data_IF_207369941865
#
_entry.id   IF_207369941865
#
_cell.length_a   1.000
_cell.length_b   1.000
_cell.length_c   1.000
_cell.angle_alpha   90.00
_cell.angle_beta   90.00
_cell.angle_gamma   90.00
#
_symmetry.space_group_name_H-M   'P 1'
#
loop_
_entity.id
_entity.type
_entity.pdbx_description
1 polymer ?
#
# COMPACT_ATOMS: atom_id res chain seq x y z
N UNK A 1 48.64 27.69 -5.97
CA UNK A 1 47.70 27.40 -7.06
C UNK A 1 46.10 26.74 -6.61
N UNK A 2 46.45 26.24 -5.49
CA UNK A 2 45.30 25.18 -5.50
C UNK A 2 44.16 25.23 -4.29
N UNK A 3 44.82 26.73 -3.81
CA UNK A 3 43.61 27.65 -2.47
C UNK A 3 42.76 27.79 -3.12
N UNK A 4 42.49 28.67 -4.55
CA UNK A 4 41.24 28.89 -5.31
C UNK A 4 40.68 28.24 -5.62
N UNK A 5 41.11 26.98 -5.91
CA UNK A 5 40.02 25.86 -6.72
C UNK A 5 39.51 25.55 -5.27
N UNK A 6 40.06 24.85 -4.36
CA UNK A 6 39.24 24.65 -2.84
C UNK A 6 38.00 25.48 -2.47
N UNK A 7 38.46 27.04 -2.26
CA UNK A 7 37.61 28.43 -2.49
C UNK A 7 36.27 28.18 -3.09
N UNK A 8 36.49 27.78 -5.00
CA UNK A 8 35.49 27.68 -5.48
C UNK A 8 34.77 26.10 -5.25
N UNK A 9 35.18 25.25 -5.16
CA UNK A 9 34.49 23.53 -4.61
C UNK A 9 33.66 24.01 -3.78
N UNK A 10 34.20 24.67 -2.51
CA UNK A 10 33.50 24.79 -1.68
C UNK A 10 32.20 25.51 -1.70
N UNK A 11 32.79 27.15 -2.28
CA UNK A 11 31.18 27.75 -2.80
C UNK A 11 30.67 26.93 -3.45
N UNK A 12 31.28 26.15 -3.94
CA UNK A 12 29.98 25.98 -5.15
C UNK A 12 28.77 24.76 -4.37
N UNK A 13 29.23 24.06 -4.04
CA UNK A 13 28.49 22.89 -2.88
C UNK A 13 27.81 24.19 -1.64
N UNK A 14 27.93 25.43 -1.00
CA UNK A 14 27.62 25.95 -0.53
C UNK A 14 26.17 26.71 -1.74
N UNK A 15 26.40 26.78 -2.71
CA UNK A 15 25.38 27.72 -3.62
C UNK A 15 24.73 26.63 -3.94
N UNK A 16 25.05 25.36 -4.36
CA UNK A 16 24.31 24.19 -4.61
C UNK A 16 24.21 23.38 -3.81
N UNK A 17 22.90 24.07 -2.86
CA UNK A 17 22.12 22.99 -2.44
C UNK A 17 21.29 22.37 -2.98
N UNK A 18 21.57 21.09 -2.94
CA UNK A 18 20.45 20.09 -3.72
C UNK A 18 19.43 19.80 -2.92
N UNK A 19 18.38 20.42 -3.16
CA UNK A 19 17.31 20.19 -2.64
C UNK A 19 16.29 18.90 -2.68
N UNK A 20 16.67 17.66 -1.67
CA UNK A 20 16.46 16.57 -2.02
C UNK A 20 14.58 16.36 -1.35
N UNK A 21 13.80 16.35 -2.53
CA UNK A 21 12.55 16.34 -2.39
C UNK A 21 12.34 14.89 -1.94
N UNK A 22 12.12 14.89 -0.44
CA UNK A 22 11.52 13.90 0.01
C UNK A 22 10.29 13.33 -0.71
N UNK A 23 10.22 12.11 -0.68
CA UNK A 23 8.94 12.00 -1.32
C UNK A 23 7.66 11.80 -0.08
N UNK A 24 6.21 12.50 -0.49
CA UNK A 24 5.39 12.61 0.16
C UNK A 24 4.46 12.03 0.14
N UNK A 25 3.90 11.10 1.68
CA UNK A 25 2.33 10.93 1.43
C UNK A 25 1.31 11.45 2.47
N UNK A 26 0.51 10.46 2.42
CA UNK A 26 -0.14 10.10 0.60
C UNK A 26 0.09 10.97 -0.60
N UNK A 27 0.08 10.57 -2.00
CA UNK A 27 0.39 11.06 -2.93
C UNK A 27 -0.01 10.17 -4.13
N UNK A 28 -0.65 9.38 -3.98
CA UNK A 28 -1.72 8.93 -5.14
C UNK A 28 -2.97 8.89 -5.18
N UNK A 29 -3.81 8.19 -4.40
CA UNK A 29 -5.15 8.12 -4.45
C UNK A 29 -5.97 9.64 -3.65
N UNK A 30 -5.15 9.74 -2.57
CA UNK A 30 -5.32 10.90 -1.79
C UNK A 30 -3.63 11.96 -1.58
N UNK A 31 -3.74 13.56 -1.82
CA UNK A 31 -2.71 13.63 -1.60
C UNK A 31 -2.41 14.64 -0.04
N UNK A 32 -1.17 14.69 0.09
CA UNK A 32 -0.93 15.43 2.08
C UNK A 32 -1.49 17.32 1.67
N UNK A 33 -1.35 17.67 0.74
CA UNK A 33 -2.06 18.99 0.16
C UNK A 33 -3.94 18.65 0.56
N UNK A 34 -4.14 17.71 -0.06
CA UNK A 34 -5.60 17.90 -0.26
C UNK A 34 -6.39 16.91 0.81
N UNK A 35 -5.76 16.37 1.77
CA UNK A 35 -6.88 15.61 2.68
C UNK A 35 -7.07 16.41 3.98
N UNK A 36 -6.74 17.44 4.39
CA UNK A 36 -7.63 18.73 5.05
C UNK A 36 -8.78 19.20 4.55
N UNK A 37 -9.24 19.21 3.05
CA UNK A 37 -9.90 19.71 2.90
C UNK A 37 -10.84 18.38 2.87
N UNK A 38 -10.61 17.15 2.43
CA UNK A 38 -11.57 15.86 2.32
C UNK A 38 -12.16 15.78 4.05
N UNK A 39 -11.26 16.00 4.91
CA UNK A 39 -11.72 15.86 6.24
C UNK A 39 -12.96 16.80 6.64
N UNK A 40 -12.69 18.32 5.95
CA UNK A 40 -13.59 19.31 6.22
C UNK A 40 -15.15 19.03 5.27
N UNK A 41 -14.66 18.47 4.10
CA UNK A 41 -15.52 17.50 3.37
C UNK A 41 -16.51 16.78 4.14
N UNK A 42 -16.25 15.86 4.61
CA UNK A 42 -17.03 14.65 5.18
C UNK A 42 -18.03 15.52 6.40
N UNK A 43 -17.37 16.54 6.80
CA UNK A 43 -18.14 17.44 7.88
C UNK A 43 -19.18 17.79 7.12
N UNK A 44 -18.67 18.45 6.08
CA UNK A 44 -19.51 19.92 5.50
C UNK A 44 -20.78 18.96 4.32
N UNK A 45 -20.22 18.23 3.71
CA UNK A 45 -21.47 17.46 3.20
C UNK A 45 -22.01 15.92 3.28
N UNK A 46 -23.30 16.08 3.35
CA UNK A 46 -24.39 14.58 3.30
C UNK A 46 -23.70 13.72 2.99
N UNK A 47 -23.78 13.78 1.38
CA UNK A 47 -23.01 12.40 0.87
C UNK A 47 -21.83 12.12 0.62
N UNK A 48 -20.60 12.69 1.17
CA UNK A 48 -19.22 12.85 1.39
C UNK A 48 -19.47 11.89 2.77
N UNK A 49 -20.10 12.40 3.98
CA UNK A 49 -20.39 11.75 5.23
C UNK A 49 -20.84 10.43 4.88
N UNK A 50 -22.07 10.39 3.82
CA UNK A 50 -22.57 9.04 3.72
C UNK A 50 -21.55 7.80 3.42
N UNK A 51 -20.77 8.07 2.05
CA UNK A 51 -19.43 7.73 1.46
C UNK A 51 -18.38 7.36 2.38
N UNK A 52 -18.10 7.75 3.14
CA UNK A 52 -16.79 7.80 4.20
C UNK A 52 -17.95 6.68 5.45
N UNK A 53 -18.86 7.16 5.97
CA UNK A 53 -19.45 6.16 6.50
C UNK A 53 -19.63 4.75 6.11
N UNK A 54 -19.77 4.12 4.95
CA UNK A 54 -19.43 3.24 4.10
C UNK A 54 -18.36 2.50 4.48
N UNK A 55 -17.57 3.54 3.41
CA UNK A 55 -15.91 2.70 4.19
C UNK A 55 -15.57 2.71 5.63
N UNK A 56 -15.80 3.60 6.30
CA UNK A 56 -15.09 3.49 7.66
C UNK A 56 -15.95 2.62 8.51
N UNK A 57 -16.88 1.56 8.20
CA UNK A 57 -17.92 0.68 8.53
C UNK A 57 -17.80 -0.53 7.72
N UNK A 58 -16.54 -0.90 6.37
CA UNK A 58 -16.05 -1.70 6.16
C UNK A 58 -14.33 -2.01 6.50
N UNK A 59 -13.95 -0.91 7.62
CA UNK A 59 -12.94 -1.02 7.36
C UNK A 59 -12.63 -1.66 9.68
N UNK A 60 -13.96 -0.74 10.10
CA UNK A 60 -14.35 -1.77 11.57
C UNK A 60 -14.51 -3.15 11.17
N UNK A 61 -15.41 -3.40 10.28
CA UNK A 61 -16.04 -4.86 10.28
C UNK A 61 -14.35 -5.65 9.99
N UNK A 62 -13.45 -4.89 9.11
CA UNK A 62 -12.50 -6.06 9.28
C UNK A 62 -11.43 -6.11 9.85
N UNK A 63 -11.45 -4.61 10.81
CA UNK A 63 -10.70 -4.85 11.66
C UNK A 63 -11.17 -6.11 13.09
N UNK A 64 -12.18 -6.57 13.30
CA UNK A 64 -13.18 -7.40 14.30
C UNK A 64 -12.90 -8.75 13.32
N UNK A 65 -12.51 -8.58 12.24
CA UNK A 65 -12.53 -10.15 11.49
C UNK A 65 -10.77 -10.99 12.03
N UNK A 66 -9.92 -11.74 12.00
CA UNK A 66 -8.78 -12.15 12.27
C UNK A 66 -8.85 -11.77 10.32
N UNK A 67 -7.13 -11.47 10.76
CA UNK A 67 -6.57 -11.14 9.60
C UNK A 67 -6.10 -12.82 8.91
N UNK A 68 -6.96 -12.78 7.78
CA UNK A 68 -6.55 -14.46 6.72
C UNK A 68 -5.98 -14.37 5.73
N UNK A 69 -4.42 -14.90 5.17
CA UNK A 69 -3.98 -14.44 3.89
C UNK A 69 -3.44 -16.18 3.42
N UNK A 70 -4.66 -16.64 3.59
CA UNK A 70 -4.29 -18.21 2.89
C UNK A 70 -3.19 -18.27 1.78
N UNK A 71 -2.94 -19.49 1.77
CA UNK A 71 -1.96 -20.14 0.40
C UNK A 71 -2.47 -19.86 -0.67
N UNK A 72 -2.37 -19.24 -1.57
CA UNK A 72 -3.26 -19.52 -3.26
C UNK A 72 -3.47 -20.76 -3.45
N UNK A 73 -4.88 -21.43 -3.75
CA UNK A 73 -5.07 -22.40 -3.79
C UNK A 73 -6.47 -22.29 -5.29
N UNK A 74 -7.24 -21.61 -4.81
CA UNK A 74 -8.93 -21.90 -5.54
C UNK A 74 -8.46 -20.72 -6.74
N UNK A 75 -9.44 -21.26 -8.14
CA UNK A 75 -9.35 -20.61 -9.02
C UNK A 75 -10.60 -19.19 -8.51
N UNK A 76 -10.66 -18.41 -9.83
CA UNK A 76 -11.88 -17.62 -10.10
C UNK A 76 -13.40 -17.69 -9.15
N UNK A 77 -13.24 -16.94 -8.19
CA UNK A 77 -14.77 -17.60 -7.05
C UNK A 77 -14.40 -18.17 -6.20
N UNK A 78 -13.36 -19.18 -6.11
CA UNK A 78 -12.91 -19.86 -5.17
C UNK A 78 -12.49 -18.99 -3.70
N UNK A 79 -12.41 -19.85 -2.40
CA UNK A 79 -11.77 -18.99 -1.27
C UNK A 79 -10.96 -18.50 -1.44
N UNK A 80 -9.64 -18.83 -2.02
CA UNK A 80 -8.56 -18.21 -1.53
C UNK A 80 -8.71 -16.78 -2.38
N UNK A 81 -9.42 -16.92 -3.99
CA UNK A 81 -9.67 -15.97 -4.74
C UNK A 81 -9.96 -15.08 -4.13
N UNK A 82 -11.34 -15.20 -3.52
CA UNK A 82 -11.82 -13.77 -2.85
C UNK A 82 -11.50 -13.57 -1.78
N UNK A 83 -10.84 -14.48 -0.64
CA UNK A 83 -10.18 -14.10 0.51
C UNK A 83 -8.80 -12.83 0.27
N UNK A 84 -8.30 -13.30 -1.25
CA UNK A 84 -7.55 -12.04 -1.44
C UNK A 84 -8.00 -10.96 -1.78
N UNK A 85 -9.39 -10.81 -2.48
CA UNK A 85 -10.02 -9.86 -3.10
C UNK A 85 -10.37 -8.62 -1.73
N UNK A 86 -10.82 -9.39 -0.77
CA UNK A 86 -11.89 -8.97 0.34
C UNK A 86 -10.10 -8.54 1.19
N UNK A 87 -8.78 -9.04 1.11
CA UNK A 87 -7.79 -8.52 1.89
C UNK A 87 -7.27 -6.93 1.50
N UNK A 88 -7.28 -7.02 -0.02
CA UNK A 88 -7.01 -5.56 -0.76
C UNK A 88 -8.39 -4.23 -0.47
N UNK A 89 -9.32 -5.01 -0.13
CA UNK A 89 -10.26 -4.11 -0.45
C UNK A 89 -10.87 -3.36 1.05
N UNK A 90 -10.62 -4.68 1.73
CA UNK A 90 -10.23 -4.51 3.61
C UNK A 90 -8.76 -2.95 3.74
N UNK A 91 -8.03 -3.32 3.23
CA UNK A 91 -6.99 -2.34 3.37
C UNK A 91 -6.91 -1.16 2.73
N UNK A 92 -7.24 -1.34 1.81
CA UNK A 92 -8.30 0.10 0.88
C UNK A 92 -8.71 1.08 2.18
N UNK A 93 -9.74 -0.03 2.30
CA UNK A 93 -11.04 0.64 3.20
C UNK A 93 -10.25 1.48 4.36
N UNK A 94 -9.74 0.31 5.37
CA UNK A 94 -8.83 0.66 6.53
C UNK A 94 -8.42 2.03 6.40
N UNK A 95 -6.98 2.22 5.28
CA UNK A 95 -6.05 3.22 5.31
C UNK A 95 -7.10 4.52 4.72
N UNK A 96 -8.05 4.32 3.90
CA UNK A 96 -8.72 5.54 4.10
C UNK A 96 -9.73 5.92 5.21
N UNK A 97 -9.71 5.28 5.94
CA UNK A 97 -10.31 5.47 7.25
C UNK A 97 -9.43 6.00 8.16
N UNK A 98 -8.16 5.91 7.73
CA UNK A 98 -6.99 6.40 8.72
C UNK A 98 -6.84 7.60 8.69
N UNK A 99 -6.74 7.79 6.88
CA UNK A 99 -6.71 9.17 6.55
C UNK A 99 -7.58 10.45 6.60
N UNK A 100 -8.73 9.82 6.93
CA UNK A 100 -10.18 10.47 7.52
C UNK A 100 -10.20 10.75 9.19
N UNK A 101 -10.10 9.70 9.88
CA UNK A 101 -10.50 9.36 11.17
C UNK A 101 -9.27 9.95 12.01
N UNK A 102 -7.94 9.38 11.50
CA UNK A 102 -6.46 9.79 12.24
C UNK A 102 -6.32 8.61 13.33
N UNK A 103 -7.18 7.74 13.16
CA UNK A 103 -6.77 6.69 14.32
C UNK A 103 -6.18 5.66 13.43
N UNK A 104 -5.14 5.64 14.74
CA UNK A 104 -3.79 4.33 14.10
C UNK A 104 -3.91 3.28 14.20
N UNK A 105 -5.36 2.67 14.61
CA UNK A 105 -6.07 0.78 14.30
C UNK A 105 -5.80 0.60 12.67
N UNK A 106 -6.88 1.77 12.09
CA UNK A 106 -6.57 1.43 10.85
C UNK A 106 -5.48 0.96 10.17
N UNK A 107 -4.12 1.94 10.29
CA UNK A 107 -3.22 1.87 9.65
C UNK A 107 -2.56 0.71 10.34
N UNK A 108 -2.60 0.26 11.81
CA UNK A 108 -2.02 -0.97 12.38
C UNK A 108 -2.80 -1.86 11.62
N UNK A 109 -3.93 -2.36 11.17
CA UNK A 109 -4.33 -3.43 10.52
C UNK A 109 -3.77 -3.16 9.39
N UNK A 110 -3.71 -2.94 8.10
CA UNK A 110 -2.67 -2.61 7.02
C UNK A 110 -1.44 -2.96 7.23
N UNK A 111 -0.95 -2.80 7.91
CA UNK A 111 0.73 -2.92 8.43
C UNK A 111 0.67 -4.16 8.64
N UNK A 112 -0.13 -4.86 9.53
CA UNK A 112 -0.02 -6.42 9.72
C UNK A 112 -0.64 -7.70 8.47
N UNK A 113 -1.56 -7.01 7.81
CA UNK A 113 -1.97 -8.02 6.64
C UNK A 113 -0.64 -7.60 5.54
N UNK A 114 -0.17 -6.61 5.40
CA UNK A 114 1.63 -6.46 4.65
C UNK A 114 2.14 -7.32 4.77
N UNK A 115 2.70 -6.99 6.38
CA UNK A 115 3.88 -8.55 6.96
C UNK A 115 3.44 -9.71 6.99
N UNK A 116 2.13 -10.10 6.73
CA UNK A 116 2.17 -11.45 6.85
C UNK A 116 1.95 -11.80 5.18
N UNK A 117 1.49 -11.12 4.28
CA UNK A 117 1.82 -11.14 2.57
C UNK A 117 3.69 -10.88 2.82
N UNK A 118 4.41 -9.96 3.26
CA UNK A 118 5.71 -9.72 3.08
C UNK A 118 6.10 -11.31 3.39
N UNK A 119 5.78 -11.98 4.56
CA UNK A 119 6.21 -13.06 5.18
C UNK A 119 6.29 -14.83 4.36
N UNK A 120 5.37 -14.41 3.30
CA UNK A 120 5.11 -15.75 2.71
C UNK A 120 5.28 -15.45 0.92
N UNK A 121 4.65 -14.16 0.24
CA UNK A 121 4.72 -14.30 -0.76
C UNK A 121 6.01 -14.83 -2.14
N UNK A 122 7.12 -14.40 -1.51
CA UNK A 122 8.71 -15.23 -1.99
C UNK A 122 8.23 -16.70 -2.09
N UNK A 123 7.50 -17.81 -0.94
CA UNK A 123 7.56 -19.01 -0.92
C UNK A 123 6.52 -19.53 -1.80
N UNK A 124 5.57 -18.77 -2.51
CA UNK A 124 4.46 -19.71 -3.03
C UNK A 124 5.15 -19.66 -4.28
N UNK A 125 4.75 -20.09 -5.31
CA UNK A 125 4.81 -20.69 -6.85
C UNK A 125 4.30 -20.44 -7.52
N UNK A 126 4.09 -20.18 -8.89
CA UNK A 126 2.86 -19.92 -10.01
C UNK A 126 1.89 -20.63 -9.61
N UNK A 127 1.07 -20.04 -9.41
CA UNK A 127 -0.32 -20.20 -8.79
C UNK A 127 -1.24 -21.94 -9.80
N UNK A 128 -1.24 -22.72 -8.43
CA UNK A 128 -1.81 -24.26 -9.16
C UNK A 128 -2.89 -24.13 -9.86
N UNK A 129 -3.81 -23.22 -10.11
CA UNK A 129 -5.25 -23.21 -11.09
C UNK A 129 -4.39 -22.25 -12.00
N UNK A 130 -3.65 -21.57 -12.82
CA UNK A 130 -3.62 -20.84 -13.52
C UNK A 130 -3.78 -21.78 -15.10
N UNK A 131 -4.10 -21.30 -15.75
CA UNK A 131 -4.37 -21.72 -17.00
C UNK A 131 -3.07 -21.88 -18.38
N UNK A 132 -2.75 -21.12 -18.36
CA UNK A 132 -1.04 -20.81 -19.14
C UNK A 132 0.25 -20.48 -17.84
N UNK A 133 1.54 -21.03 -18.26
CA UNK A 133 2.65 -20.37 -17.50
C UNK A 133 2.40 -18.72 -17.88
N UNK A 134 2.11 -17.95 -18.65
CA UNK A 134 2.47 -16.56 -19.31
C UNK A 134 1.62 -15.62 -18.82
N UNK A 135 0.27 -16.07 -18.36
CA UNK A 135 -0.87 -15.89 -17.72
C UNK A 135 -0.97 -15.91 -16.39
N UNK A 136 -0.32 -16.88 -15.76
CA UNK A 136 -0.46 -17.21 -14.38
C UNK A 136 0.24 -16.04 -13.28
N UNK A 137 -0.83 -15.94 -12.19
CA UNK A 137 -0.18 -15.09 -11.43
C UNK A 137 0.28 -15.77 -9.95
N UNK A 138 0.64 -15.18 -9.20
CA UNK A 138 1.45 -15.99 -7.66
C UNK A 138 0.25 -16.15 -6.72
N UNK A 139 -0.41 -14.81 -6.38
CA UNK A 139 -1.57 -14.65 -5.84
C UNK A 139 -2.69 -15.02 -5.66
N UNK A 140 -2.99 -14.92 -7.38
CA UNK A 140 -4.54 -15.35 -8.09
C UNK A 140 -3.94 -16.25 -9.28
N UNK A 141 -4.85 -16.87 -10.21
CA UNK A 141 -4.87 -17.93 -11.01
C UNK A 141 -4.52 -17.51 -12.64
N UNK A 142 -4.73 -16.12 -12.58
CA UNK A 142 -4.23 -14.99 -13.46
C UNK A 142 -3.74 -14.06 -13.11
N UNK A 143 -2.69 -13.35 -13.39
CA UNK A 143 -1.20 -12.00 -13.05
C UNK A 143 -2.72 -11.03 -13.03
N UNK A 144 -3.96 -10.74 -14.30
CA UNK A 144 -4.95 -9.55 -14.44
C UNK A 144 -5.31 -8.83 -13.09
N UNK A 145 -5.47 -10.47 -12.02
CA UNK A 145 -6.01 -9.66 -10.54
C UNK A 145 -5.03 -9.91 -9.64
N UNK A 146 -3.69 -10.32 -9.83
CA UNK A 146 -2.70 -9.69 -9.05
C UNK A 146 -2.07 -8.28 -9.08
N UNK A 147 -2.15 -7.72 -10.72
CA UNK A 147 -2.54 -6.65 -10.63
C UNK A 147 -2.87 -5.39 -10.36
N UNK A 148 -4.54 -5.79 -10.41
CA UNK A 148 -5.45 -5.24 -9.20
C UNK A 148 -5.38 -5.34 -7.81
N UNK A 149 -4.87 -6.45 -7.41
CA UNK A 149 -4.64 -6.63 -5.82
C UNK A 149 -3.03 -5.78 -5.82
N UNK A 150 -2.42 -5.36 -6.30
CA UNK A 150 -1.67 -4.61 -7.01
C UNK A 150 -1.66 -2.68 -6.84
N UNK A 151 -2.63 -2.58 -7.30
CA UNK A 151 -3.00 -1.07 -7.33
C UNK A 151 -3.72 -1.09 -6.30
N UNK A 152 -4.64 -1.43 -5.36
CA UNK A 152 -5.70 -1.19 -4.88
C UNK A 152 -4.38 -1.39 -3.54
N UNK A 153 -3.43 -2.34 -3.50
CA UNK A 153 -2.65 -2.53 -2.06
C UNK A 153 -1.52 -1.00 -2.00
N UNK A 154 -0.85 -0.71 -2.84
CA UNK A 154 0.17 0.08 -2.84
C UNK A 154 -0.98 1.97 -2.34
N UNK A 155 -2.09 1.61 -3.07
CA UNK A 155 -2.72 2.89 -2.67
C UNK A 155 -3.17 2.71 -0.93
N UNK A 156 -3.24 1.53 -0.74
CA UNK A 156 -3.48 1.43 1.34
C UNK A 156 -2.17 2.24 1.67
N UNK A 157 -1.27 1.05 0.97
CA UNK A 157 0.45 1.55 1.85
C UNK A 157 0.47 3.03 1.84
N UNK A 158 0.38 3.60 0.50
CA UNK A 158 0.72 4.70 0.48
C UNK A 158 -0.40 6.13 1.53
N UNK A 159 -0.97 5.89 1.66
CA UNK A 159 -2.16 6.20 3.09
C UNK A 159 -1.70 5.83 4.14
N UNK A 160 -1.37 4.82 4.50
CA UNK A 160 -0.77 4.57 5.67
C UNK A 160 0.49 4.94 5.90
N UNK A 161 1.62 4.93 4.80
CA UNK A 161 2.85 5.12 5.12
C UNK A 161 3.93 5.87 5.95
N UNK A 162 3.36 7.18 6.23
CA UNK A 162 3.61 8.05 7.72
C UNK A 162 3.45 7.30 8.82
N UNK A 163 2.03 6.28 9.19
CA UNK A 163 1.83 5.50 10.27
C UNK A 163 2.51 4.40 10.51
N UNK A 164 3.44 3.82 9.77
CA UNK A 164 4.27 3.03 10.09
C UNK A 164 5.65 3.13 10.22
N UNK A 165 6.14 1.98 11.10
CA UNK A 165 7.59 2.08 11.57
C UNK A 165 8.63 1.93 10.37
N UNK A 166 9.48 2.76 10.40
CA UNK A 166 10.35 2.43 9.20
C UNK A 166 10.94 1.01 8.73
N UNK A 167 10.88 0.35 9.88
CA UNK A 167 11.69 -0.92 9.78
C UNK A 167 10.50 -2.05 8.84
N UNK A 168 9.21 -1.50 9.37
CA UNK A 168 8.32 -2.68 8.73
C UNK A 168 7.96 -2.07 7.17
N UNK A 169 8.18 -1.21 6.96
CA UNK A 169 8.18 -0.39 5.77
C UNK A 169 8.97 -1.21 4.89
N UNK A 170 10.80 -0.92 5.33
CA UNK A 170 11.51 -1.66 4.76
C UNK A 170 10.81 -3.08 4.11
N UNK A 171 10.68 -3.64 5.16
CA UNK A 171 10.03 -5.43 5.44
C UNK A 171 9.34 -5.51 4.46
N UNK A 172 8.07 -4.41 3.97
CA UNK A 172 7.27 -4.43 3.23
C UNK A 172 7.82 -4.23 1.71
N UNK A 173 8.63 -3.39 1.65
CA UNK A 173 9.04 -3.24 0.72
C UNK A 173 10.00 -4.26 -0.06
N UNK A 174 10.83 -4.70 0.62
CA UNK A 174 12.01 -5.62 0.50
C UNK A 174 11.41 -6.94 0.02
N UNK A 175 10.35 -7.27 0.92
CA UNK A 175 9.75 -8.77 0.82
C UNK A 175 8.88 -9.14 0.05
N UNK A 176 7.76 -7.55 -0.22
CA UNK A 176 6.57 -7.95 -0.83
C UNK A 176 6.51 -7.12 -2.31
N UNK A 177 6.54 -6.00 -2.12
CA UNK A 177 6.44 -5.04 -3.27
C UNK A 177 7.78 -5.23 -4.44
N UNK A 178 9.32 -5.13 -4.14
CA UNK A 178 10.00 -5.76 -4.87
C UNK A 178 9.88 -6.88 -5.32
N UNK A 179 9.81 -8.58 -5.00
CA UNK A 179 9.59 -9.58 -5.39
C UNK A 179 8.41 -9.70 -6.30
N UNK A 180 6.81 -8.82 -6.13
CA UNK A 180 6.33 -8.76 -7.12
C UNK A 180 6.40 -7.97 -8.18
N UNK A 181 7.44 -6.88 -8.03
CA UNK A 181 8.14 -6.26 -9.60
C UNK A 181 8.63 -6.81 -9.77
N UNK A 182 9.58 -7.86 -9.40
CA UNK A 182 10.63 -8.74 -10.10
C UNK A 182 9.78 -9.86 -10.62
N UNK A 183 8.85 -9.97 -10.35
CA UNK A 183 7.98 -11.49 -10.90
C UNK A 183 7.06 -11.01 -12.22
N UNK A 184 6.34 -9.32 -12.16
CA UNK A 184 5.75 -8.84 -13.45
C UNK A 184 7.17 -8.26 -14.41
N UNK A 185 8.06 -8.17 -14.02
CA UNK A 185 9.13 -7.53 -14.93
C UNK A 185 10.24 -8.27 -15.06
#
# INVERSE_FOLDING_TARGET
>A
MNYFKKVVLVSFCAFFSVSLMAQTHPSLMLTKANVAAVRKGVITYPLLRQSYQTVKNAADKALAESIVVPVPKDGGGGYTHEQHKKNYSNMLSAATAYQISGQKKYADYVKNVLLNYASQYEKWPLHPKRKSEDDGGRIFWQSLNDFVWQIYTIQAYDLVYDGLPAADRKTIEEKLFVPILKFFT
#
